data_IF_910976158640
#
_entry.id   IF_910976158640
#
_cell.length_a   1.000
_cell.length_b   1.000
_cell.length_c   1.000
_cell.angle_alpha   90.00
_cell.angle_beta   90.00
_cell.angle_gamma   90.00
#
_symmetry.space_group_name_H-M   'P 1'
#
loop_
_entity.id
_entity.type
_entity.pdbx_description
1 polymer ?
#
# COMPACT_ATOMS: atom_id res chain seq x y z
N UNK A 1 -16.80 29.70 42.80
CA UNK A 1 -17.56 28.57 41.61
C UNK A 1 -18.06 28.92 40.39
N UNK A 2 -18.43 29.88 40.29
CA UNK A 2 -18.54 30.17 38.34
C UNK A 2 -17.25 31.05 38.16
N UNK A 3 -16.38 31.46 38.96
CA UNK A 3 -14.84 31.85 38.22
C UNK A 3 -13.85 30.77 37.90
N UNK A 4 -13.93 29.70 38.68
CA UNK A 4 -13.02 28.38 38.48
C UNK A 4 -13.42 27.62 36.96
N UNK A 5 -15.24 27.47 36.88
CA UNK A 5 -15.81 26.93 35.56
C UNK A 5 -15.13 27.59 34.34
N UNK A 6 -15.21 28.96 34.40
CA UNK A 6 -14.70 29.85 33.13
C UNK A 6 -13.06 29.54 32.64
N UNK A 7 -12.28 29.16 33.95
CA UNK A 7 -10.94 29.30 33.38
C UNK A 7 -10.53 27.63 33.37
N UNK A 8 -11.71 26.57 33.57
CA UNK A 8 -11.89 25.42 33.12
C UNK A 8 -11.79 25.07 32.08
N UNK A 9 -13.00 26.00 31.11
CA UNK A 9 -13.10 26.07 30.22
C UNK A 9 -12.02 26.47 28.93
N UNK A 10 -11.51 27.84 29.36
CA UNK A 10 -10.32 28.19 28.82
C UNK A 10 -9.73 27.25 28.37
N UNK A 11 -8.68 26.91 29.57
CA UNK A 11 -8.01 25.82 29.70
C UNK A 11 -8.12 24.63 28.66
N UNK A 12 -9.76 24.08 28.49
CA UNK A 12 -9.96 22.77 27.85
C UNK A 12 -9.86 23.22 26.18
N UNK A 13 -10.08 24.69 26.03
CA UNK A 13 -9.99 25.37 24.72
C UNK A 13 -8.41 25.48 24.17
N UNK A 14 -7.60 25.79 24.93
CA UNK A 14 -6.33 25.50 24.47
C UNK A 14 -5.65 24.09 24.18
N UNK A 15 -6.07 23.25 25.10
CA UNK A 15 -5.46 22.20 24.81
C UNK A 15 -6.16 20.98 23.60
N UNK A 16 -7.19 21.77 23.14
CA UNK A 16 -8.04 21.28 22.06
C UNK A 16 -6.86 21.78 20.57
N UNK A 17 -6.91 23.27 20.51
CA UNK A 17 -5.83 23.67 19.62
C UNK A 17 -4.60 22.49 19.58
N UNK A 18 -3.99 22.71 20.82
CA UNK A 18 -2.59 22.30 20.75
C UNK A 18 -3.03 20.12 20.29
N UNK A 19 -4.13 19.71 20.74
CA UNK A 19 -4.22 18.13 19.70
C UNK A 19 -4.26 18.36 18.57
N UNK A 20 -4.73 19.46 18.31
CA UNK A 20 -5.38 19.25 16.46
C UNK A 20 -4.39 19.78 15.65
N UNK A 21 -3.22 20.41 16.16
CA UNK A 21 -1.75 21.03 15.54
C UNK A 21 -0.88 19.15 15.32
N UNK A 22 -1.15 18.90 17.05
CA UNK A 22 -0.05 17.46 17.08
C UNK A 22 -0.45 16.38 15.96
N UNK A 23 -1.83 16.39 16.09
CA UNK A 23 -2.55 14.96 15.13
C UNK A 23 -2.51 15.29 13.64
N UNK A 24 -2.48 16.95 13.26
CA UNK A 24 -2.00 16.78 11.74
C UNK A 24 -0.51 16.46 11.02
N UNK A 25 0.75 16.27 12.53
CA UNK A 25 1.61 16.33 12.13
C UNK A 25 2.09 14.82 12.29
N UNK A 26 0.88 14.04 13.02
CA UNK A 26 0.96 12.51 13.12
C UNK A 26 0.71 12.03 12.05
N UNK A 27 -0.59 12.47 11.56
CA UNK A 27 -1.49 11.75 10.45
C UNK A 27 -0.34 11.75 8.56
N UNK A 28 0.12 13.63 8.67
CA UNK A 28 1.43 13.58 7.60
C UNK A 28 2.79 12.56 8.03
N UNK A 29 2.71 12.06 8.84
CA UNK A 29 3.96 11.14 8.77
C UNK A 29 3.47 9.97 9.15
N UNK A 30 2.24 9.28 9.23
CA UNK A 30 1.75 8.07 9.12
C UNK A 30 1.12 7.95 7.73
N UNK A 31 0.76 9.12 7.01
CA UNK A 31 0.86 9.11 4.85
C UNK A 31 2.23 9.18 4.38
N UNK A 32 3.16 9.70 5.28
CA UNK A 32 4.33 9.47 4.36
C UNK A 32 4.83 7.76 4.56
N UNK A 33 4.98 7.01 6.05
CA UNK A 33 4.70 6.10 5.99
C UNK A 33 4.12 4.75 5.23
N UNK A 34 2.73 5.12 5.02
CA UNK A 34 1.90 4.32 4.57
C UNK A 34 2.43 4.26 2.90
N UNK A 35 2.70 5.24 2.54
CA UNK A 35 3.32 6.22 1.07
C UNK A 35 4.69 4.88 0.74
N UNK A 36 5.12 5.25 1.47
CA UNK A 36 6.92 4.02 1.66
C UNK A 36 6.65 3.06 1.37
N UNK A 37 6.08 2.19 2.29
CA UNK A 37 5.17 1.13 2.99
C UNK A 37 4.23 0.08 1.56
N UNK A 38 3.36 1.50 1.04
CA UNK A 38 3.22 0.94 -0.23
C UNK A 38 4.17 0.88 -1.47
N UNK A 39 5.18 1.63 -1.33
CA UNK A 39 6.15 1.67 -2.68
C UNK A 39 7.30 0.83 -2.25
N UNK A 40 7.49 0.22 -1.30
CA UNK A 40 8.27 -1.09 -1.09
C UNK A 40 7.25 -2.60 -1.21
N UNK A 41 6.34 -2.31 -1.54
CA UNK A 41 4.98 -3.51 -1.41
C UNK A 41 5.24 -3.46 -3.14
N UNK A 42 5.25 -2.27 -3.43
CA UNK A 42 4.73 -2.37 -5.27
C UNK A 42 6.13 -2.75 -5.76
N UNK A 43 7.77 -2.70 -5.03
CA UNK A 43 8.57 -2.91 -6.22
C UNK A 43 8.50 -4.60 -5.68
N UNK A 44 8.14 -5.25 -4.43
CA UNK A 44 8.14 -6.90 -3.89
C UNK A 44 7.73 -7.07 -4.84
N UNK A 45 6.11 -6.94 -5.13
CA UNK A 45 5.54 -7.21 -6.12
C UNK A 45 5.88 -7.38 -7.82
N UNK A 46 6.43 -6.68 -7.95
CA UNK A 46 6.56 -6.48 -9.08
C UNK A 46 7.67 -7.56 -9.29
N UNK A 47 8.61 -7.55 -8.50
CA UNK A 47 10.06 -8.09 -8.35
C UNK A 47 9.46 -10.38 -8.22
N UNK A 48 8.42 -10.05 -7.87
CA UNK A 48 7.91 -11.60 -7.76
C UNK A 48 7.41 -11.55 -9.34
N UNK A 49 6.26 -10.46 -9.62
CA UNK A 49 5.63 -11.09 -11.03
C UNK A 49 7.46 -11.28 -12.48
N UNK A 50 8.39 -10.53 -12.48
CA UNK A 50 9.69 -10.83 -13.05
C UNK A 50 10.57 -12.06 -12.95
N UNK A 51 10.22 -12.44 -11.96
CA UNK A 51 11.18 -13.81 -11.33
C UNK A 51 9.58 -15.12 -12.20
N UNK A 52 9.23 -14.92 -11.14
CA UNK A 52 7.51 -15.52 -12.07
C UNK A 52 7.03 -16.36 -13.66
N UNK A 53 7.96 -14.80 -14.04
CA UNK A 53 8.53 -15.16 -16.00
C UNK A 53 9.03 -16.63 -16.39
N UNK A 54 9.84 -17.49 -15.80
CA UNK A 54 9.96 -18.61 -15.75
C UNK A 54 9.21 -19.37 -14.84
N UNK A 55 8.84 -21.06 -16.17
CA UNK A 55 8.05 -21.88 -15.83
C UNK A 55 8.37 -22.93 -14.31
N UNK A 56 7.60 -23.01 -13.46
CA UNK A 56 8.22 -23.84 -12.58
C UNK A 56 8.26 -25.14 -12.94
N UNK A 57 8.76 -26.16 -12.36
CA UNK A 57 8.56 -27.53 -12.48
C UNK A 57 7.43 -27.86 -12.78
N UNK A 58 6.37 -28.67 -13.95
CA UNK A 58 5.23 -29.04 -13.97
C UNK A 58 4.38 -28.19 -14.75
N UNK A 59 4.66 -27.09 -14.71
CA UNK A 59 4.30 -25.69 -15.68
C UNK A 59 4.29 -25.81 -17.13
N UNK A 60 5.11 -26.51 -17.68
CA UNK A 60 5.36 -26.54 -19.18
C UNK A 60 4.61 -28.24 -19.59
N UNK A 61 4.25 -28.26 -20.42
CA UNK A 61 3.47 -29.36 -21.22
C UNK A 61 4.08 -29.84 -22.92
N UNK A 62 4.34 -30.79 -22.67
CA UNK A 62 5.29 -31.53 -24.22
C UNK A 62 4.14 -31.42 -25.17
N UNK A 63 4.26 -30.81 -26.41
CA UNK A 63 3.74 -30.89 -27.28
C UNK A 63 3.55 -32.27 -28.10
N UNK A 64 2.83 -32.62 -29.09
CA UNK A 64 2.93 -33.90 -29.87
C UNK A 64 3.57 -33.13 -31.07
N UNK A 65 3.51 -32.07 -31.44
CA UNK A 65 4.58 -30.93 -32.38
C UNK A 65 5.47 -31.15 -32.40
N UNK A 66 6.16 -31.39 -31.20
CA UNK A 66 8.08 -31.02 -30.45
C UNK A 66 7.87 -29.58 -30.10
N UNK A 67 8.56 -29.62 -28.85
CA UNK A 67 8.39 -28.18 -28.06
C UNK A 67 7.39 -27.91 -26.56
N UNK A 68 7.84 -27.21 -26.10
CA UNK A 68 6.83 -27.23 -24.73
C UNK A 68 5.70 -25.88 -24.63
N UNK A 69 5.22 -26.19 -24.22
CA UNK A 69 3.76 -24.64 -23.83
C UNK A 69 3.44 -25.05 -22.97
N UNK A 70 3.61 -23.67 -21.95
CA UNK A 70 2.98 -23.26 -21.01
C UNK A 70 1.49 -24.21 -20.58
N UNK A 71 1.39 -24.81 -19.60
CA UNK A 71 0.24 -25.13 -18.79
C UNK A 71 -0.69 -23.89 -18.18
N UNK A 72 -1.92 -24.27 -17.92
CA UNK A 72 -2.82 -23.26 -17.23
C UNK A 72 -2.48 -22.78 -16.24
N UNK A 73 -1.83 -23.69 -15.44
CA UNK A 73 -1.58 -23.42 -14.25
C UNK A 73 -0.27 -22.13 -14.01
N UNK A 74 0.56 -22.04 -15.31
CA UNK A 74 1.37 -21.65 -15.23
C UNK A 74 0.50 -20.05 -15.53
N UNK A 75 -0.22 -19.65 -16.57
CA UNK A 75 -1.23 -18.90 -16.88
C UNK A 75 -1.52 -18.01 -16.06
N UNK A 76 -1.91 -19.20 -14.95
CA UNK A 76 -3.07 -18.99 -13.78
C UNK A 76 -2.27 -17.77 -13.10
N UNK A 77 -0.93 -18.64 -12.32
CA UNK A 77 -0.32 -18.43 -11.56
C UNK A 77 0.29 -16.60 -12.47
N UNK A 78 0.40 -16.47 -13.41
CA UNK A 78 1.07 -15.14 -14.62
C UNK A 78 -0.06 -14.12 -13.39
N UNK A 79 -1.21 -14.53 -13.89
CA UNK A 79 -2.50 -14.08 -13.65
C UNK A 79 -2.51 -13.23 -12.00
N UNK A 80 -2.54 -14.09 -11.27
CA UNK A 80 -2.69 -13.68 -9.95
C UNK A 80 -1.33 -12.60 -9.94
N UNK A 81 0.13 -12.74 -10.13
CA UNK A 81 0.86 -11.43 -10.01
C UNK A 81 0.98 -10.68 -10.60
N UNK A 82 0.18 -10.77 -11.95
CA UNK A 82 -0.25 -9.51 -12.56
C UNK A 82 -1.22 -8.64 -11.37
N UNK A 83 -2.08 -9.19 -11.07
CA UNK A 83 -3.37 -8.51 -9.97
C UNK A 83 -3.05 -8.21 -8.84
N UNK A 84 -1.65 -8.99 -8.28
CA UNK A 84 -0.86 -8.66 -7.19
C UNK A 84 -0.03 -7.27 -7.42
N UNK A 85 0.77 -6.96 -8.41
CA UNK A 85 1.22 -5.39 -8.99
C UNK A 85 0.29 -4.77 -9.10
N UNK A 86 -1.07 -5.39 -9.82
CA UNK A 86 -2.05 -4.30 -10.09
C UNK A 86 -2.85 -3.60 -8.46
N UNK A 87 -2.78 -4.19 -7.52
CA UNK A 87 -3.29 -4.30 -6.33
C UNK A 87 -2.72 -3.54 -5.86
N UNK A 88 -1.30 -3.13 -5.34
CA UNK A 88 -0.01 -2.92 -5.16
C UNK A 88 0.21 -1.33 -5.70
N UNK A 89 0.18 -1.14 -6.86
CA UNK A 89 -0.33 -0.14 -7.64
C UNK A 89 -1.21 0.98 -7.41
N UNK A 90 -2.61 0.31 -7.00
CA UNK A 90 -3.32 0.94 -7.10
C UNK A 90 -3.28 1.77 -5.19
N UNK A 91 -2.62 0.82 -4.15
CA UNK A 91 -2.15 1.22 -2.92
C UNK A 91 -1.65 2.30 -2.87
N UNK A 92 -0.32 2.11 -3.34
CA UNK A 92 0.60 3.22 -3.60
C UNK A 92 -0.47 4.80 -4.27
N UNK A 93 -0.91 4.71 -5.33
CA UNK A 93 -1.32 5.37 -5.79
C UNK A 93 -1.98 6.63 -4.89
N UNK A 94 -3.02 5.26 -4.20
CA UNK A 94 -3.78 5.54 -2.97
C UNK A 94 -3.04 6.69 -2.33
N UNK A 95 -2.35 5.82 -1.24
CA UNK A 95 -1.22 6.32 -1.01
C UNK A 95 -0.41 7.88 -0.80
N UNK A 96 -0.01 7.71 -2.16
CA UNK A 96 0.71 9.51 -2.59
C UNK A 96 -0.31 10.28 -2.82
N UNK A 97 -1.69 9.80 -2.91
CA UNK A 97 -2.37 10.68 -2.84
C UNK A 97 -2.91 11.45 -1.44
N UNK A 98 -2.93 10.74 -0.65
CA UNK A 98 -3.28 10.92 0.98
C UNK A 98 -1.86 11.50 1.64
N UNK A 99 -0.93 11.31 1.04
CA UNK A 99 -0.18 11.99 1.73
C UNK A 99 0.06 13.81 1.16
N UNK A 100 0.07 13.82 -0.65
CA UNK A 100 0.06 14.82 -0.95
C UNK A 100 -1.24 16.14 -0.81
N UNK A 101 -2.36 15.51 -0.09
CA UNK A 101 -3.34 16.20 0.05
C UNK A 101 -3.52 17.01 1.96
N UNK A 102 -2.50 16.03 2.39
CA UNK A 102 -1.83 16.74 3.56
C UNK A 102 -0.97 17.41 3.96
N UNK A 103 0.14 17.32 2.90
CA UNK A 103 1.35 18.38 2.66
C UNK A 103 0.60 19.69 2.70
#
# INVERSE_FOLDING_TARGET
>A
MKRTAKAFTLALLFCAAGASAQNRTAELDQAYEEARAASNALREAEARRDRGVESLPGERQSSAAGGSRPTENYFARQAILEQEVELARRRYEAAMKRWNDLK
#
